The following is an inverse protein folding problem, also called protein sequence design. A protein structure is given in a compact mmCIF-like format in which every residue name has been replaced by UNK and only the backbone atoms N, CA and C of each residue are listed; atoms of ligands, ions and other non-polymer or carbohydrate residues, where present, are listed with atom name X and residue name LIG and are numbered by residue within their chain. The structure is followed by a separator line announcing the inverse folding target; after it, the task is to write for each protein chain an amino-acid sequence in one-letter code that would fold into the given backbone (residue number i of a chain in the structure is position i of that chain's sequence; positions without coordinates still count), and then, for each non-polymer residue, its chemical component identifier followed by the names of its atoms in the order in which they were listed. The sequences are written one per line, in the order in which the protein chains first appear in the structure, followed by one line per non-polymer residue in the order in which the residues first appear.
data_IF_958400833030
#
_entry.id   IF_958400833030
#
_cell.length_a   1.000
_cell.length_b   1.000
_cell.length_c   1.000
_cell.angle_alpha   90.00
_cell.angle_beta   90.00
_cell.angle_gamma   90.00
#
_symmetry.space_group_name_H-M   'P 1'
#
loop_
_entity.id
_entity.type
_entity.pdbx_description
1 polymer ?
#
# COMPACT_ATOMS: atom_id res chain seq x y z
N UNK A 1 23.77 11.35 -22.10
CA UNK A 1 22.82 10.68 -21.17
C UNK A 1 20.94 10.96 -21.44
N UNK A 2 20.14 10.02 -21.63
CA UNK A 2 18.76 10.36 -21.40
C UNK A 2 18.32 10.57 -19.63
N UNK A 3 17.28 11.33 -20.30
CA UNK A 3 16.45 11.63 -19.01
C UNK A 3 15.15 11.51 -18.76
N UNK A 4 14.67 10.79 -17.60
CA UNK A 4 12.91 10.58 -17.30
C UNK A 4 12.43 11.89 -17.91
N UNK A 5 11.31 11.66 -18.65
CA UNK A 5 10.77 12.91 -19.07
C UNK A 5 9.59 13.14 -18.17
N UNK A 6 8.80 13.52 -17.46
CA UNK A 6 7.25 14.01 -16.69
C UNK A 6 6.22 13.40 -17.26
N UNK A 7 6.16 13.08 -18.70
CA UNK A 7 5.42 13.17 -19.72
C UNK A 7 5.07 11.47 -19.69
N UNK A 8 6.54 11.11 -19.49
CA UNK A 8 6.08 9.54 -19.95
C UNK A 8 6.38 9.31 -18.01
N UNK A 9 6.18 9.44 -16.97
CA UNK A 9 6.06 9.16 -15.80
C UNK A 9 4.37 9.57 -15.30
N UNK A 10 3.49 10.78 -15.88
CA UNK A 10 2.49 10.38 -15.92
C UNK A 10 1.74 9.55 -16.62
N UNK A 11 2.64 8.74 -17.70
CA UNK A 11 1.60 7.47 -18.86
C UNK A 11 2.02 6.78 -17.56
N UNK A 12 2.81 6.24 -16.96
CA UNK A 12 3.14 5.38 -15.81
C UNK A 12 1.52 5.55 -14.97
N UNK A 13 1.63 6.43 -14.35
CA UNK A 13 0.65 6.79 -13.30
C UNK A 13 -0.67 6.65 -13.74
N UNK A 14 -0.92 6.93 -14.81
CA UNK A 14 -2.57 6.57 -15.58
C UNK A 14 -2.68 5.17 -15.79
N UNK A 15 -1.39 4.74 -16.09
CA UNK A 15 -1.47 2.65 -16.33
C UNK A 15 -1.98 2.25 -14.95
N UNK A 16 -0.93 2.87 -13.59
CA UNK A 16 -1.51 2.19 -12.56
C UNK A 16 -2.89 2.41 -12.36
N UNK A 17 -3.11 3.70 -12.05
CA UNK A 17 -4.75 3.97 -11.48
C UNK A 17 -5.50 3.18 -11.85
N UNK A 18 -5.37 2.68 -13.20
CA UNK A 18 -6.39 1.80 -13.81
C UNK A 18 -6.16 -0.09 -13.11
N UNK A 19 -5.53 -0.61 -12.75
CA UNK A 19 -4.92 -1.57 -12.05
C UNK A 19 -5.65 -1.48 -10.45
N UNK A 20 -6.04 -3.13 -9.87
CA UNK A 20 -6.39 -2.82 -8.73
C UNK A 20 -4.85 -2.68 -7.81
N UNK A 21 -5.14 -1.75 -6.78
CA UNK A 21 -3.19 -1.75 -5.67
C UNK A 21 -4.12 -2.02 -4.91
N UNK A 22 -3.47 -2.76 -4.07
CA UNK A 22 -3.34 -3.45 -2.78
C UNK A 22 -2.49 -2.64 -1.90
N UNK A 23 -2.97 -2.57 -0.60
CA UNK A 23 -2.21 -3.04 0.89
C UNK A 23 -2.37 -3.99 1.32
N UNK A 24 -0.84 -4.47 1.56
CA UNK A 24 -1.09 -5.78 2.07
C UNK A 24 -0.53 -5.95 3.70
N UNK A 25 -0.57 -6.54 4.56
CA UNK A 25 0.22 -6.53 6.17
C UNK A 25 0.56 -8.21 6.41
N UNK A 26 1.98 -7.88 6.54
CA UNK A 26 2.75 -9.25 6.76
C UNK A 26 2.89 -9.31 8.64
N UNK A 27 2.82 -10.60 8.85
CA UNK A 27 3.38 -10.81 10.20
C UNK A 27 5.20 -10.13 10.13
N UNK A 28 6.02 -10.42 8.93
CA UNK A 28 7.46 -10.07 9.21
C UNK A 28 8.06 -11.28 10.31
N UNK A 29 9.15 -11.39 11.08
CA UNK A 29 9.73 -12.04 11.54
C UNK A 29 9.36 -11.30 13.14
N UNK A 30 9.15 -12.77 14.07
CA UNK A 30 8.62 -12.38 15.21
C UNK A 30 9.98 -11.71 16.14
N UNK A 31 11.64 -12.08 15.67
CA UNK A 31 12.88 -11.97 15.81
C UNK A 31 12.71 -10.57 15.74
N UNK A 32 12.24 -9.93 15.06
CA UNK A 32 12.42 -8.13 15.27
C UNK A 32 12.23 -7.21 16.05
N UNK A 33 10.77 -7.98 16.94
CA UNK A 33 10.12 -6.88 18.42
C UNK A 33 11.61 -7.26 19.18
N UNK A 34 12.29 -7.81 19.45
CA UNK A 34 13.73 -7.51 19.98
C UNK A 34 15.02 -7.08 19.20
N UNK A 35 15.24 -7.37 18.23
CA UNK A 35 16.46 -6.66 17.71
C UNK A 35 16.11 -5.80 16.13
N UNK A 36 15.05 -4.93 15.93
CA UNK A 36 14.35 -4.40 15.26
C UNK A 36 14.51 -5.19 13.81
N UNK A 37 13.82 -4.62 13.01
CA UNK A 37 13.82 -4.92 11.27
C UNK A 37 14.53 -5.24 10.48
N UNK A 38 15.47 -6.38 9.65
CA UNK A 38 16.48 -6.01 8.94
C UNK A 38 16.31 -5.37 8.04
N UNK A 39 17.41 -4.26 7.44
CA UNK A 39 17.57 -3.52 5.99
C UNK A 39 16.83 -4.28 5.05
N UNK A 40 15.38 -2.96 4.44
CA UNK A 40 15.04 -3.30 3.48
C UNK A 40 15.71 -3.55 1.87
N UNK A 41 15.16 -4.51 0.90
CA UNK A 41 16.26 -5.19 0.14
C UNK A 41 15.22 -4.71 -1.66
N UNK A 42 16.04 -3.73 -2.39
CA UNK A 42 15.11 -4.06 -3.81
C UNK A 42 14.76 -4.76 -4.59
N UNK A 43 14.95 -6.23 -4.22
CA UNK A 43 14.83 -7.72 -4.50
C UNK A 43 13.55 -8.08 -4.26
N UNK A 44 12.49 -7.55 -2.83
CA UNK A 44 11.28 -8.68 -2.67
C UNK A 44 10.51 -8.54 -3.61
N UNK A 45 9.91 -9.41 -3.58
CA UNK A 45 8.75 -9.63 -4.66
C UNK A 45 7.14 -10.46 -4.05
N UNK A 46 7.71 -10.01 -2.29
CA UNK A 46 6.00 -9.83 -1.63
C UNK A 46 6.74 -9.90 0.00
N UNK A 47 5.37 -10.11 0.90
CA UNK A 47 6.11 -10.03 2.06
C UNK A 47 6.51 -10.87 3.03
N UNK A 48 7.70 -11.28 4.11
CA UNK A 48 7.29 -12.30 5.03
C UNK A 48 5.96 -12.48 5.74
N UNK A 49 5.42 -13.73 5.26
CA UNK A 49 4.23 -14.43 6.06
C UNK A 49 2.92 -13.14 5.93
N UNK A 50 2.32 -13.30 4.64
CA UNK A 50 1.29 -11.98 4.14
C UNK A 50 0.20 -12.51 5.01
N UNK A 51 -0.39 -11.33 6.10
CA UNK A 51 -1.39 -11.53 6.63
C UNK A 51 -2.99 -11.25 5.89
N UNK A 52 -2.70 -10.96 4.73
CA UNK A 52 -3.72 -10.64 4.02
C UNK A 52 -3.61 -9.20 3.35
N UNK A 53 -4.76 -8.63 2.71
CA UNK A 53 -4.43 -7.51 1.56
C UNK A 53 -6.07 -7.00 1.55
N UNK A 54 -5.88 -5.40 1.50
CA UNK A 54 -7.32 -4.88 1.00
C UNK A 54 -6.94 -4.27 -0.75
N UNK A 55 -8.33 -3.86 -1.34
CA UNK A 55 -7.95 -3.08 -2.40
C UNK A 55 -8.06 -1.49 -2.10
N UNK A 56 -7.84 -0.66 -2.33
CA UNK A 56 -7.50 1.16 -2.55
C UNK A 56 -9.30 0.95 -2.58
N UNK A 57 -9.53 1.97 -1.90
CA UNK A 57 -10.68 2.91 -1.32
C UNK A 57 -10.75 4.01 -2.22
N UNK A 58 -9.54 4.70 -2.69
CA UNK A 58 -9.61 5.68 -3.38
C UNK A 58 -8.22 6.03 -4.14
N UNK A 59 -7.95 6.33 -5.38
CA UNK A 59 -7.00 6.29 -6.30
C UNK A 59 -6.90 7.92 -6.76
N UNK A 60 -6.14 8.95 -6.76
CA UNK A 60 -6.52 9.88 -7.16
C UNK A 60 -5.61 10.92 -7.63
N UNK A 61 -5.50 11.71 -8.59
CA UNK A 61 -3.91 12.05 -8.60
C UNK A 61 -3.64 13.38 -7.51
N UNK A 62 -2.59 13.57 -7.15
CA UNK A 62 -1.79 13.92 -6.14
C UNK A 62 -0.30 15.60 -6.67
N UNK A 63 -0.19 16.38 -6.94
CA UNK A 63 0.83 17.72 -6.65
C UNK A 63 1.67 17.88 -5.47
N UNK A 64 2.56 17.99 -5.26
CA UNK A 64 3.42 18.33 -4.09
C UNK A 64 2.47 20.05 -4.08
N UNK A 65 2.63 20.00 -2.86
CA UNK A 65 1.76 21.64 -2.52
C UNK A 65 1.99 21.51 -0.90
N UNK A 66 2.69 22.84 -0.81
CA UNK A 66 3.37 23.22 0.79
C UNK A 66 2.14 23.64 1.65
N UNK A 67 1.48 24.18 1.33
CA UNK A 67 0.29 24.56 1.83
C UNK A 67 -1.41 23.17 2.00
N UNK A 68 -0.71 21.89 1.14
CA UNK A 68 -1.85 20.81 0.72
C UNK A 68 -1.88 20.66 2.43
N UNK A 69 -3.42 19.43 1.71
CA UNK A 69 -3.96 19.17 3.22
C UNK A 69 -3.56 17.71 3.35
N UNK A 70 -3.12 16.92 2.46
CA UNK A 70 -2.26 15.48 2.45
C UNK A 70 -0.98 15.74 3.22
N UNK A 71 -0.64 15.51 4.50
CA UNK A 71 0.93 15.46 4.70
C UNK A 71 1.30 14.09 5.02
N UNK A 72 2.68 13.99 4.78
CA UNK A 72 3.31 12.85 5.22
C UNK A 72 4.03 12.69 6.38
N UNK A 73 4.64 11.45 6.71
CA UNK A 73 5.42 11.12 8.12
C UNK A 73 7.04 12.36 7.72
N UNK A 74 7.39 12.87 6.60
CA UNK A 74 8.45 13.02 6.59
C UNK A 74 8.46 14.97 6.36
N UNK A 75 7.02 15.19 6.77
CA UNK A 75 6.26 16.55 6.38
C UNK A 75 6.43 17.00 4.65
N UNK A 76 6.26 16.11 3.57
CA UNK A 76 6.04 16.87 2.90
C UNK A 76 4.91 16.43 2.28
N UNK A 77 3.89 18.21 1.81
CA UNK A 77 2.51 18.05 1.58
C UNK A 77 2.57 18.01 -0.06
N UNK A 78 0.55 17.53 -0.17
CA UNK A 78 0.60 17.21 -1.46
C UNK A 78 -1.16 17.93 -1.28
N UNK A 79 -1.71 18.40 -2.65
CA UNK A 79 -3.00 18.37 -3.02
C UNK A 79 -3.30 17.66 -3.87
N UNK A 80 -5.09 16.93 -3.92
CA UNK A 80 -5.57 16.31 -4.97
C UNK A 80 -5.37 17.54 -6.31
N UNK A 81 -5.19 16.63 -7.17
CA UNK A 81 -5.11 17.12 -8.89
C UNK A 81 -6.19 16.45 -9.65
N UNK A 82 -7.08 17.40 -10.01
CA UNK A 82 -8.07 17.07 -11.52
C UNK A 82 -7.03 16.31 -12.93
N UNK A 83 -5.86 17.30 -12.87
CA UNK A 83 -5.33 16.29 -13.64
C UNK A 83 -4.61 15.82 -13.73
N UNK A 84 -4.16 14.38 -14.33
CA UNK A 84 -3.08 13.03 -14.37
C UNK A 84 -1.79 13.98 -14.30
N UNK A 85 -1.19 13.76 -13.36
CA UNK A 85 -0.07 13.83 -12.43
C UNK A 85 1.01 12.56 -12.45
N UNK A 86 2.41 12.32 -12.06
CA UNK A 86 3.26 11.64 -12.03
C UNK A 86 2.92 11.04 -10.34
N UNK A 87 2.13 11.39 -9.89
CA UNK A 87 1.70 10.92 -8.32
C UNK A 87 0.58 10.85 -8.18
N UNK A 88 0.44 9.26 -6.90
CA UNK A 88 -1.12 9.05 -7.20
C UNK A 88 -1.47 9.08 -5.70
N UNK A 89 -2.30 10.04 -5.05
CA UNK A 89 -2.63 9.65 -4.00
C UNK A 89 -3.68 8.54 -3.73
N UNK A 90 -3.24 7.18 -2.87
CA UNK A 90 -3.85 6.23 -2.69
C UNK A 90 -4.48 5.64 -1.25
N UNK A 91 -5.60 5.36 -0.79
CA UNK A 91 -6.03 5.65 0.26
C UNK A 91 -6.30 4.23 0.52
N UNK A 92 -6.41 3.27 1.47
CA UNK A 92 -6.96 1.93 2.06
C UNK A 92 -7.68 2.32 3.31
N UNK A 93 -8.81 1.32 3.43
CA UNK A 93 -9.08 1.57 4.46
C UNK A 93 -9.89 -0.42 4.87
N UNK A 94 -9.12 -0.36 6.15
CA UNK A 94 -9.27 -1.64 6.63
C UNK A 94 -10.21 -1.41 7.93
N UNK A 95 -11.35 -2.63 7.99
CA UNK A 95 -13.00 -3.06 8.74
C UNK A 95 -12.31 -3.15 10.27
N UNK A 96 -13.33 -3.40 11.14
CA UNK A 96 -12.96 -3.74 12.65
C UNK A 96 -12.15 -5.27 12.38
N UNK A 97 -12.82 -6.41 11.84
CA UNK A 97 -12.31 -7.43 11.50
C UNK A 97 -11.35 -7.99 10.81
N UNK A 98 -10.97 -7.21 10.06
CA UNK A 98 -9.86 -7.16 9.07
C UNK A 98 -8.49 -7.50 9.56
N UNK A 99 -7.95 -8.54 9.75
CA UNK A 99 -6.69 -8.68 10.68
C UNK A 99 -6.82 -8.87 11.91
N UNK A 100 -7.88 -8.50 12.94
CA UNK A 100 -7.98 -8.72 14.10
C UNK A 100 -7.46 -9.21 14.88
N UNK A 101 -6.49 -9.38 15.59
CA UNK A 101 -5.46 -9.85 16.90
C UNK A 101 -4.59 -10.39 15.89
N UNK A 102 -3.76 -9.99 14.97
CA UNK A 102 -2.44 -10.13 14.41
C UNK A 102 -1.69 -9.35 14.75
N UNK A 103 -0.55 -9.19 14.48
CA UNK A 103 0.63 -8.62 14.99
C UNK A 103 1.19 -8.10 13.41
N UNK A 104 1.21 -6.96 13.00
CA UNK A 104 1.77 -6.66 11.76
C UNK A 104 3.30 -6.08 12.30
N UNK A 105 4.17 -6.06 11.18
CA UNK A 105 5.51 -6.13 11.30
C UNK A 105 5.71 -5.70 10.00
N UNK A 106 5.11 -5.78 9.10
CA UNK A 106 5.34 -5.13 7.67
C UNK A 106 4.12 -4.80 6.75
N UNK A 107 4.40 -4.14 5.68
CA UNK A 107 3.53 -3.76 4.90
C UNK A 107 3.84 -3.63 3.64
N UNK A 108 3.32 -3.47 2.56
CA UNK A 108 3.62 -3.64 1.32
C UNK A 108 2.24 -2.88 0.00
N UNK A 109 2.37 -2.24 -0.44
CA UNK A 109 1.91 -1.95 -1.95
C UNK A 109 2.14 -2.42 -3.19
N UNK A 110 1.10 -3.80 -3.54
CA UNK A 110 1.46 -4.09 -5.13
C UNK A 110 0.65 -3.62 -6.13
N UNK A 111 0.60 -3.55 -6.99
CA UNK A 111 -0.22 -3.14 -8.49
C UNK A 111 -0.17 -4.25 -9.25
N UNK A 112 -1.83 -4.50 -9.51
CA UNK A 112 -2.22 -5.74 -9.81
C UNK A 112 -2.73 -6.36 -9.31
N UNK A 113 -2.60 -8.12 -9.70
CA UNK A 113 -2.93 -8.75 -9.19
C UNK A 113 -4.15 -9.32 -9.43
N UNK A 114 -4.36 -10.75 -8.50
CA UNK A 114 -5.80 -11.34 -8.95
C UNK A 114 -6.45 -11.89 -7.99
N UNK A 115 -7.45 -12.16 -7.21
CA UNK A 115 -7.99 -12.85 -5.91
C UNK A 115 -8.75 -13.84 -6.36
N UNK A 116 -9.43 -14.82 -5.52
CA UNK A 116 -10.07 -15.95 -6.05
C UNK A 116 -11.39 -15.89 -6.71
N UNK A 117 -11.67 -16.91 -7.65
CA UNK A 117 -12.86 -16.36 -7.76
C UNK A 117 -14.48 -16.94 -6.99
N UNK A 118 -15.58 -16.13 -7.54
CA UNK A 118 -16.79 -16.90 -5.60
C UNK A 118 -16.69 -15.69 -4.66
N UNK A 119 -15.58 -15.06 -4.25
CA UNK A 119 -15.85 -13.96 -3.07
C UNK A 119 -17.13 -13.31 -2.88
N UNK A 120 -17.44 -12.92 -1.61
CA UNK A 120 -18.26 -12.44 -1.55
C UNK A 120 -18.55 -10.95 -2.22
N UNK A 121 -19.23 -10.60 -2.81
CA UNK A 121 -19.75 -9.08 -3.50
C UNK A 121 -19.12 -8.28 -2.80
N UNK A 122 -18.25 -7.13 -2.77
CA UNK A 122 -17.79 -5.86 -2.51
C UNK A 122 -17.42 -5.97 -1.15
N UNK A 123 -16.81 -7.13 -0.97
CA UNK A 123 -15.29 -7.52 -0.03
C UNK A 123 -14.03 -6.96 -0.60
N UNK A 124 -13.69 -6.29 0.22
CA UNK A 124 -12.10 -5.73 -0.03
C UNK A 124 -10.74 -5.92 0.61
N UNK A 125 -11.34 -6.51 1.94
CA UNK A 125 -9.90 -7.26 2.58
C UNK A 125 -9.96 -8.66 2.07
N UNK A 126 -9.06 -9.15 1.56
CA UNK A 126 -8.77 -10.18 1.26
C UNK A 126 -7.48 -11.52 2.29
N UNK A 127 -7.71 -11.92 3.19
CA UNK A 127 -6.80 -13.38 3.70
C UNK A 127 -5.52 -13.35 2.65
N UNK A 128 -4.52 -13.59 2.77
CA UNK A 128 -3.62 -14.50 1.88
C UNK A 128 -3.94 -15.36 1.24
N UNK A 129 -4.89 -16.17 1.83
CA UNK A 129 -5.28 -17.85 1.09
C UNK A 129 -6.46 -17.22 -0.05
N UNK A 130 -6.83 -16.43 0.13
CA UNK A 130 -7.86 -16.06 -1.24
C UNK A 130 -7.19 -15.34 -2.02
N UNK A 131 -5.59 -14.64 -2.27
CA UNK A 131 -5.02 -14.37 -3.25
C UNK A 131 -4.33 -15.12 -4.13
N UNK A 132 -4.62 -15.12 -5.67
CA UNK A 132 -4.25 -16.19 -6.46
C UNK A 132 -3.03 -15.32 -7.37
N UNK A 133 -2.77 -14.49 -7.40
CA UNK A 133 -1.58 -13.62 -7.48
C UNK A 133 -1.30 -12.44 -7.40
N UNK A 134 -0.54 -12.43 -6.49
CA UNK A 134 -0.57 -11.26 -5.35
C UNK A 134 -0.13 -9.73 -6.24
N UNK A 135 0.44 -9.91 -7.63
CA UNK A 135 0.78 -8.38 -8.50
C UNK A 135 1.94 -8.32 -8.37
N UNK A 136 2.68 -7.16 -8.92
CA UNK A 136 3.98 -6.75 -8.64
C UNK A 136 4.27 -5.65 -7.25
N UNK A 137 5.12 -6.15 -6.62
CA UNK A 137 5.74 -5.59 -4.91
C UNK A 137 5.88 -4.20 -5.37
N UNK A 138 5.56 -2.95 -5.50
CA UNK A 138 6.08 -1.71 -5.78
C UNK A 138 7.25 -0.94 -4.49
N UNK A 139 6.40 -0.68 -3.48
CA UNK A 139 7.03 -0.76 -2.12
C UNK A 139 6.84 -1.55 -1.31
N UNK A 140 7.66 -1.87 0.16
CA UNK A 140 7.36 -2.26 1.35
C UNK A 140 7.96 -1.68 2.54
N UNK A 141 7.58 -1.79 3.71
CA UNK A 141 8.03 -0.98 4.68
C UNK A 141 8.57 -1.98 5.65
N UNK A 142 9.51 -2.07 6.54
CA UNK A 142 9.96 -3.05 7.39
C UNK A 142 9.56 -2.20 8.53
N UNK A 143 8.27 -2.44 9.73
CA UNK A 143 7.91 -1.24 10.98
C UNK A 143 8.69 -1.35 11.62
N UNK A 144 9.31 -0.37 12.28
CA UNK A 144 10.70 -0.10 13.18
C UNK A 144 10.09 -0.89 14.81
N UNK A 145 8.27 -0.38 14.60
CA UNK A 145 7.65 -0.51 15.89
C UNK A 145 6.27 -1.10 15.41
N UNK A 146 6.50 -2.48 15.71
CA UNK A 146 5.47 -3.46 15.24
C UNK A 146 3.75 -2.85 16.18
N UNK A 147 3.19 -2.93 15.12
CA UNK A 147 1.36 -2.76 16.06
C UNK A 147 0.26 -4.19 15.62
N UNK A 148 -0.35 -3.96 17.21
CA UNK A 148 -1.11 -4.94 16.77
C UNK A 148 -2.51 -4.31 16.51
N UNK A 149 -2.89 -5.36 15.77
CA UNK A 149 -4.74 -4.72 14.61
C UNK A 149 -5.43 -4.75 16.08
N UNK A 150 -6.05 -3.65 16.27
CA UNK A 150 -7.23 -3.71 17.23
C UNK A 150 -8.35 -3.84 16.50
N UNK A 151 -9.42 -4.96 17.12
CA UNK A 151 -10.67 -5.50 16.47
C UNK A 151 -11.73 -4.48 16.84
N UNK A 152 -11.61 -3.19 17.01
CA UNK A 152 -12.61 -1.85 17.71
C UNK A 152 -12.33 -0.71 16.77
N UNK A 153 -11.17 -0.59 15.95
CA UNK A 153 -10.62 0.52 15.50
C UNK A 153 -10.97 0.78 14.10
N UNK A 154 -11.45 1.28 13.27
CA UNK A 154 -10.87 1.30 11.54
C UNK A 154 -9.80 1.87 11.92
N UNK A 155 -9.07 0.94 10.56
CA UNK A 155 -7.49 2.05 10.34
C UNK A 155 -7.78 2.60 8.69
N UNK A 156 -7.07 3.48 8.68
CA UNK A 156 -6.95 4.56 7.41
C UNK A 156 -5.55 4.36 6.74
N UNK A 157 -4.98 4.06 5.79
CA UNK A 157 -3.48 4.25 5.35
C UNK A 157 -3.43 5.29 4.08
N UNK A 158 -2.65 5.76 4.00
CA UNK A 158 -2.65 6.62 3.10
C UNK A 158 -1.33 6.77 2.59
N UNK A 159 -1.15 6.94 0.93
CA UNK A 159 0.36 6.93 0.17
C UNK A 159 0.39 7.68 -0.79
N UNK A 160 1.69 8.28 -0.86
CA UNK A 160 1.85 8.88 -2.40
C UNK A 160 2.40 8.23 -2.96
N UNK A 161 2.29 7.68 -4.47
CA UNK A 161 2.86 6.66 -5.26
C UNK A 161 3.43 7.40 -5.75
N UNK A 162 4.71 7.91 -6.26
CA UNK A 162 5.69 8.52 -7.59
C UNK A 162 5.64 7.66 -8.18
N UNK A 163 5.86 8.28 -9.44
CA UNK A 163 6.15 7.47 -11.13
C UNK A 163 6.85 8.38 -11.59
#
# INVERSE_FOLDING_TARGET
MAVLQDVGRIKVARLVATQPIYLAWGRGRPAWDAAGPEPETTKHTGLISEIGRTIATSVQYAVPDDAGPIELPDRSRYAISAAPTQWLYVRWDFSYDDAAGETVRELGVFLGGTVAAGLPAGQRYFPAAQVTSPGDLYTMEHLAEPFKRAGNTLEGQDFILPF
#
